data_IF_460657104498
#
_entry.id   IF_460657104498
#
_cell.length_a   1.000
_cell.length_b   1.000
_cell.length_c   1.000
_cell.angle_alpha   90.00
_cell.angle_beta   90.00
_cell.angle_gamma   90.00
#
_symmetry.space_group_name_H-M   'P 1'
#
loop_
_entity.id
_entity.type
_entity.pdbx_description
1 polymer ?
#
# COMPACT_ATOMS: atom_id res chain seq x y z
N UNK A 1 16.91 -5.24 -8.51
CA UNK A 1 15.28 -4.94 -8.23
C UNK A 1 14.78 -4.38 -9.39
N UNK A 2 13.37 -5.17 -9.56
CA UNK A 2 13.25 -5.30 -11.10
C UNK A 2 11.58 -4.16 -11.15
N UNK A 3 11.49 -3.94 -12.22
CA UNK A 3 10.12 -3.14 -12.83
C UNK A 3 9.47 -3.39 -13.98
N UNK A 4 8.53 -4.13 -13.90
CA UNK A 4 7.88 -4.28 -15.55
C UNK A 4 6.44 -3.84 -15.28
N UNK A 5 5.89 -3.22 -16.60
CA UNK A 5 4.95 -3.13 -17.25
C UNK A 5 4.09 -3.87 -17.93
N UNK A 6 2.59 -4.05 -17.36
CA UNK A 6 1.47 -5.14 -18.00
C UNK A 6 0.06 -4.20 -18.27
N UNK A 7 -0.24 -4.98 -19.28
CA UNK A 7 -2.27 -5.01 -18.81
C UNK A 7 -2.73 -6.22 -18.26
N UNK A 8 -4.15 -5.82 -18.19
CA UNK A 8 -4.65 -7.03 -17.58
C UNK A 8 -6.14 -6.59 -17.75
N UNK A 9 -6.82 -7.42 -17.99
CA UNK A 9 -8.88 -7.11 -18.08
C UNK A 9 -9.28 -7.23 -16.98
N UNK A 10 -9.35 -7.91 -15.72
CA UNK A 10 -9.71 -7.86 -14.95
C UNK A 10 -8.85 -8.40 -13.41
N UNK A 11 -9.40 -8.12 -12.06
CA UNK A 11 -8.59 -8.28 -11.04
C UNK A 11 -7.82 -9.74 -10.82
N UNK A 12 -8.57 -11.02 -11.57
CA UNK A 12 -7.73 -12.04 -11.36
C UNK A 12 -7.02 -12.44 -12.82
N UNK A 13 -6.99 -11.67 -13.53
CA UNK A 13 -5.90 -11.43 -14.57
C UNK A 13 -4.67 -10.90 -13.80
N UNK A 14 -4.30 -10.15 -13.41
CA UNK A 14 -3.90 -8.98 -13.04
C UNK A 14 -2.80 -9.56 -11.78
N UNK A 15 -3.76 -10.59 -10.77
CA UNK A 15 -2.96 -11.99 -9.89
C UNK A 15 -2.31 -12.81 -10.85
N UNK A 16 -2.58 -12.76 -11.97
CA UNK A 16 -1.59 -14.29 -12.87
C UNK A 16 -0.91 -13.59 -13.20
N UNK A 17 -0.16 -12.21 -14.01
CA UNK A 17 0.06 -11.68 -13.94
C UNK A 17 1.09 -11.36 -13.09
N UNK A 18 1.06 -10.82 -11.78
CA UNK A 18 1.61 -10.61 -10.68
C UNK A 18 2.40 -11.44 -10.01
N UNK A 19 1.80 -12.97 -10.28
CA UNK A 19 2.39 -14.11 -10.05
C UNK A 19 3.26 -14.79 -10.73
N UNK A 20 3.16 -14.15 -12.35
CA UNK A 20 4.10 -14.36 -12.99
C UNK A 20 5.57 -13.88 -13.05
N UNK A 21 5.20 -12.50 -12.99
CA UNK A 21 6.36 -11.53 -12.09
C UNK A 21 7.05 -11.77 -11.26
N UNK A 22 6.56 -12.01 -10.40
CA UNK A 22 7.03 -12.32 -8.51
C UNK A 22 7.76 -13.52 -9.08
N UNK A 23 7.79 -14.33 -9.79
CA UNK A 23 8.25 -16.08 -10.27
C UNK A 23 9.19 -15.51 -10.85
N UNK A 24 8.96 -14.73 -12.03
CA UNK A 24 10.67 -14.44 -12.88
C UNK A 24 11.54 -13.52 -12.13
N UNK A 25 10.93 -12.95 -10.68
CA UNK A 25 11.91 -12.33 -9.69
C UNK A 25 12.50 -12.64 -8.66
N UNK A 26 12.15 -14.33 -8.46
CA UNK A 26 12.64 -14.82 -7.22
C UNK A 26 12.07 -14.47 -6.15
N UNK A 27 10.45 -14.38 -6.30
CA UNK A 27 9.89 -14.53 -5.22
C UNK A 27 9.40 -16.57 -5.42
N UNK A 28 9.42 -17.14 -4.12
CA UNK A 28 8.31 -18.32 -4.52
C UNK A 28 7.00 -17.97 -4.29
N UNK A 29 5.91 -19.05 -5.19
CA UNK A 29 4.80 -19.09 -5.38
C UNK A 29 4.44 -20.17 -4.70
N UNK A 30 3.83 -19.83 -2.86
CA UNK A 30 3.66 -21.02 -2.42
C UNK A 30 1.96 -21.31 -2.24
N UNK A 31 1.04 -20.96 -3.46
CA UNK A 31 -0.14 -21.31 -3.48
C UNK A 31 -0.74 -20.25 -4.62
N UNK A 32 -1.33 -21.02 -5.35
CA UNK A 32 -2.36 -20.34 -6.33
C UNK A 32 -3.82 -20.55 -6.17
N UNK A 33 -4.50 -20.07 -5.96
CA UNK A 33 -5.76 -21.51 -6.00
C UNK A 33 -7.30 -20.54 -5.85
N UNK A 34 -8.38 -20.87 -6.09
CA UNK A 34 -10.20 -20.22 -6.01
C UNK A 34 -9.80 -19.92 -4.81
N UNK A 35 -10.14 -18.84 -4.08
CA UNK A 35 -10.91 -18.58 -2.57
C UNK A 35 -12.39 -19.38 -2.58
N UNK A 36 -12.31 -19.42 -0.83
CA UNK A 36 -13.27 -20.37 -0.53
C UNK A 36 -14.57 -19.52 0.13
N UNK A 37 -14.25 -18.43 0.18
CA UNK A 37 -15.11 -17.86 1.09
C UNK A 37 -15.81 -16.65 0.16
N UNK A 38 -15.29 -16.46 -0.70
CA UNK A 38 -15.92 -15.28 -1.66
C UNK A 38 -15.55 -16.11 -3.11
N UNK A 39 -16.16 -15.33 -4.02
CA UNK A 39 -15.54 -15.90 -5.76
C UNK A 39 -14.21 -14.80 -6.06
N UNK A 40 -13.43 -15.53 -6.38
CA UNK A 40 -11.96 -14.95 -6.82
C UNK A 40 -11.01 -16.17 -6.18
N UNK A 41 -9.70 -15.14 -6.20
CA UNK A 41 -8.18 -15.85 -6.44
C UNK A 41 -7.71 -15.64 -5.08
N UNK A 42 -6.74 -16.16 -4.61
CA UNK A 42 -5.81 -16.36 -3.81
C UNK A 42 -4.27 -16.86 -4.43
N UNK A 43 -3.47 -15.30 -4.44
CA UNK A 43 -1.78 -15.74 -4.65
C UNK A 43 -1.27 -15.94 -2.83
N UNK A 44 -0.67 -16.61 -2.36
CA UNK A 44 0.09 -16.77 -1.71
C UNK A 44 1.71 -16.58 -2.45
N UNK A 45 2.78 -16.34 -1.75
CA UNK A 45 3.61 -16.26 -1.75
C UNK A 45 4.93 -15.70 -0.83
N UNK A 46 6.40 -15.59 -1.48
CA UNK A 46 7.25 -15.22 -0.27
C UNK A 46 8.56 -15.00 -0.59
N UNK A 47 9.07 -13.90 0.23
CA UNK A 47 10.79 -13.79 -0.45
C UNK A 47 11.83 -13.74 0.93
N UNK A 48 12.66 -14.21 1.33
CA UNK A 48 13.23 -13.39 2.47
C UNK A 48 12.26 -13.74 3.54
N UNK A 49 11.83 -14.68 4.19
CA UNK A 49 11.08 -15.50 5.09
C UNK A 49 9.94 -14.09 5.34
N UNK A 50 9.48 -12.91 4.53
CA UNK A 50 8.32 -12.13 4.73
C UNK A 50 7.48 -13.10 3.45
N UNK A 51 5.92 -13.60 4.31
CA UNK A 51 5.07 -14.65 3.89
C UNK A 51 4.08 -13.47 3.29
N UNK A 52 3.21 -13.28 1.97
CA UNK A 52 1.92 -12.81 1.86
C UNK A 52 1.04 -13.26 0.95
N UNK A 53 -0.34 -13.23 1.47
CA UNK A 53 -0.96 -13.89 0.39
C UNK A 53 -2.12 -12.01 -0.29
N UNK A 54 -2.27 -12.34 -1.15
CA UNK A 54 -3.20 -11.28 -2.35
C UNK A 54 -4.34 -12.24 -2.74
N UNK A 55 -5.53 -11.21 -2.34
CA UNK A 55 -6.94 -12.05 -2.68
C UNK A 55 -7.61 -11.29 -3.46
N UNK A 56 -8.54 -11.57 -4.55
CA UNK A 56 -9.09 -10.71 -5.17
C UNK A 56 -10.76 -11.28 -4.51
N UNK A 57 -11.32 -10.17 -4.98
CA UNK A 57 -12.87 -9.75 -4.46
C UNK A 57 -13.98 -9.22 -5.56
N UNK A 58 -14.60 -10.19 -6.22
CA UNK A 58 -15.34 -9.57 -7.33
C UNK A 58 -16.76 -9.18 -7.00
N UNK A 59 -17.03 -9.06 -5.69
CA UNK A 59 -18.25 -8.74 -5.58
C UNK A 59 -18.66 -8.09 -4.19
N UNK A 60 -19.58 -7.69 -3.41
CA UNK A 60 -19.70 -7.66 -2.08
C UNK A 60 -19.18 -6.33 -1.21
N UNK A 61 -19.35 -5.00 -2.43
CA UNK A 61 -19.28 -3.70 -1.95
C UNK A 61 -20.53 -3.36 -2.07
N UNK A 62 -20.66 -1.44 -1.61
CA UNK A 62 -22.14 -0.53 -1.75
C UNK A 62 -21.92 0.73 -2.78
N UNK A 63 -22.54 1.53 -2.81
CA UNK A 63 -22.23 2.54 -4.27
C UNK A 63 -20.99 3.81 -3.78
N UNK A 64 -20.48 3.63 -1.71
CA UNK A 64 -19.80 4.34 -1.72
C UNK A 64 -18.67 3.74 -1.79
N UNK A 65 -18.19 2.30 -1.32
CA UNK A 65 -17.27 1.24 -1.70
C UNK A 65 -17.42 0.60 -3.35
N UNK A 66 -17.45 0.63 -4.02
CA UNK A 66 -17.73 -0.25 -5.20
C UNK A 66 -16.72 -1.42 -5.15
N UNK A 67 -17.02 -2.49 -5.48
CA UNK A 67 -16.02 -3.36 -5.99
C UNK A 67 -15.62 -3.08 -7.61
N UNK A 68 -14.80 -3.90 -7.82
CA UNK A 68 -13.88 -5.19 -7.34
C UNK A 68 -12.53 -4.85 -6.07
N UNK A 69 -12.21 -5.44 -5.51
CA UNK A 69 -11.61 -5.77 -4.41
C UNK A 69 -10.33 -6.50 -4.34
N UNK A 70 -9.02 -5.74 -4.30
CA UNK A 70 -7.90 -6.47 -3.93
C UNK A 70 -7.56 -6.35 -2.94
N UNK A 71 -6.85 -7.72 -1.69
CA UNK A 71 -6.68 -7.41 -0.62
C UNK A 71 -5.10 -8.14 -0.68
N UNK A 72 -5.20 -7.42 0.02
CA UNK A 72 -3.24 -7.90 1.08
C UNK A 72 -3.29 -8.32 2.45
N UNK A 73 -2.97 -9.66 2.71
CA UNK A 73 -2.35 -10.41 4.08
C UNK A 73 -0.84 -10.27 4.09
N UNK A 74 -0.76 -10.00 5.66
CA UNK A 74 0.87 -10.74 5.78
C UNK A 74 1.35 -11.39 6.81
N UNK A 75 2.06 -12.18 6.80
CA UNK A 75 1.98 -13.98 7.39
C UNK A 75 2.61 -14.37 8.30
N UNK A 76 3.17 -15.02 9.15
CA UNK A 76 4.61 -15.39 9.07
C UNK A 76 4.88 -17.15 8.69
N UNK A 77 4.06 -17.88 7.71
CA UNK A 77 4.16 -18.94 6.90
C UNK A 77 3.00 -18.96 6.55
N UNK A 78 3.14 -20.06 5.41
CA UNK A 78 2.04 -20.62 4.83
C UNK A 78 1.71 -21.87 5.02
N UNK A 79 0.65 -22.14 5.02
CA UNK A 79 -0.08 -23.68 5.44
C UNK A 79 -0.58 -23.91 4.16
N UNK A 80 -0.47 -25.07 3.26
CA UNK A 80 -1.09 -25.39 2.08
C UNK A 80 -2.47 -25.83 2.01
N UNK A 81 -2.79 -26.85 3.18
CA UNK A 81 -4.26 -27.03 3.65
C UNK A 81 -5.53 -25.84 4.13
N UNK A 82 -4.58 -24.89 4.70
CA UNK A 82 -5.90 -23.80 5.07
C UNK A 82 -6.43 -23.32 4.06
N UNK A 83 -7.44 -22.33 4.43
CA UNK A 83 -8.50 -21.75 3.25
C UNK A 83 -7.39 -20.37 2.93
N UNK A 84 -7.16 -20.07 1.98
CA UNK A 84 -6.19 -19.19 1.36
C UNK A 84 -6.63 -17.88 2.22
N UNK A 85 -7.83 -17.20 2.61
CA UNK A 85 -8.73 -16.28 3.50
C UNK A 85 -7.93 -16.29 4.60
N UNK A 86 -7.51 -17.40 5.32
CA UNK A 86 -6.76 -17.89 6.52
C UNK A 86 -5.42 -18.14 6.23
N UNK A 87 -4.58 -17.61 6.73
CA UNK A 87 -3.25 -18.40 6.83
C UNK A 87 -3.16 -17.72 8.73
N UNK A 88 -2.19 -18.79 8.98
CA UNK A 88 -1.51 -18.52 10.41
C UNK A 88 -1.13 -17.39 11.06
N UNK A 89 -1.29 -16.75 11.94
CA UNK A 89 -0.41 -15.57 12.52
C UNK A 89 -0.56 -14.05 11.25
N UNK A 90 -1.82 -14.02 10.37
CA UNK A 90 -2.15 -13.22 9.42
C UNK A 90 -2.43 -12.06 10.24
N UNK A 91 -1.94 -10.94 9.40
CA UNK A 91 -2.81 -9.25 9.46
C UNK A 91 -4.03 -9.96 9.38
N UNK A 92 -5.19 -8.84 9.61
CA UNK A 92 -5.98 -8.75 8.59
C UNK A 92 -5.93 -8.03 7.18
N UNK A 93 -6.90 -8.36 6.46
CA UNK A 93 -6.53 -7.91 5.12
C UNK A 93 -6.02 -6.78 4.52
N UNK A 94 -5.19 -5.90 3.82
CA UNK A 94 -5.51 -4.83 3.57
C UNK A 94 -6.09 -4.20 2.59
N UNK A 95 -7.06 -3.80 2.24
CA UNK A 95 -7.80 -3.97 1.20
C UNK A 95 -7.56 -2.76 -0.18
N UNK A 96 -8.27 -2.83 -1.00
CA UNK A 96 -8.19 -2.35 -1.99
C UNK A 96 -9.57 -1.91 -3.07
N UNK A 97 -10.02 -1.09 -3.61
CA UNK A 97 -11.15 -0.54 -3.90
C UNK A 97 -11.57 -0.56 -5.29
N UNK A 98 -12.72 -0.53 -5.91
CA UNK A 98 -12.95 -0.21 -7.25
C UNK A 98 -11.87 -0.82 -8.26
N UNK A 99 -11.35 -1.86 -8.15
CA UNK A 99 -10.25 -2.00 -9.32
C UNK A 99 -11.32 -2.34 -10.40
N UNK A 100 -11.94 -2.09 -10.99
CA UNK A 100 -12.79 -2.23 -11.99
C UNK A 100 -11.66 -2.40 -13.74
N UNK A 101 -11.68 -3.39 -14.23
CA UNK A 101 -10.82 -3.42 -15.33
C UNK A 101 -11.40 -2.89 -16.64
N UNK A 102 -10.96 -2.85 -17.64
CA UNK A 102 -9.53 -3.21 -18.22
C UNK A 102 -8.73 -1.96 -17.69
N UNK A 103 -7.29 -3.04 -17.19
CA UNK A 103 -5.93 -1.87 -16.79
C UNK A 103 -5.38 -1.54 -18.49
N UNK A 104 -4.80 -0.30 -18.61
CA UNK A 104 -3.94 -0.15 -19.48
C UNK A 104 -2.70 -0.30 -19.20
N UNK A 105 -2.71 0.37 -18.05
CA UNK A 105 -1.39 0.29 -17.13
C UNK A 105 -1.34 -0.14 -15.74
N UNK A 106 -0.20 -1.14 -15.68
CA UNK A 106 -0.10 -1.38 -14.68
C UNK A 106 1.50 -1.63 -14.40
N UNK A 107 1.87 -1.58 -12.85
CA UNK A 107 3.46 -1.36 -12.97
C UNK A 107 3.86 -2.40 -11.52
N UNK A 108 4.60 -3.33 -11.72
CA UNK A 108 4.88 -4.27 -11.00
C UNK A 108 6.11 -3.74 -10.14
N UNK A 109 6.51 -3.52 -8.91
CA UNK A 109 7.97 -3.28 -8.49
C UNK A 109 8.32 -4.39 -7.50
N UNK A 110 9.58 -4.89 -7.55
CA UNK A 110 9.76 -5.95 -6.88
C UNK A 110 11.37 -6.28 -6.60
N UNK A 111 11.44 -6.87 -4.67
CA UNK A 111 13.04 -6.76 -4.74
C UNK A 111 13.03 -8.10 -3.77
N UNK A 112 13.62 -8.75 -3.72
CA UNK A 112 13.91 -9.77 -2.69
C UNK A 112 14.77 -9.96 -1.69
N UNK A 113 15.89 -9.15 -1.54
CA UNK A 113 16.49 -8.75 -0.67
C UNK A 113 17.49 -7.30 -1.15
N UNK A 114 17.95 -6.48 0.11
CA UNK A 114 18.19 -6.78 1.23
C UNK A 114 16.57 -7.02 2.34
N UNK A 115 16.05 -5.65 1.87
CA UNK A 115 14.75 -5.68 2.60
C UNK A 115 13.54 -6.76 0.75
N UNK A 116 12.68 -7.47 1.39
CA UNK A 116 11.84 -7.93 -0.41
C UNK A 116 10.51 -6.96 0.27
N UNK A 117 10.07 -6.81 -1.21
CA UNK A 117 9.10 -6.13 -1.17
C UNK A 117 8.39 -6.34 -2.93
N UNK A 118 6.85 -6.21 -3.19
CA UNK A 118 6.46 -6.32 -4.26
C UNK A 118 5.08 -5.31 -3.82
N UNK A 119 5.47 -4.28 -4.79
CA UNK A 119 4.30 -2.95 -5.04
C UNK A 119 3.77 -2.89 -6.32
N UNK A 120 2.84 -3.20 -6.67
CA UNK A 120 1.60 -2.87 -7.55
C UNK A 120 0.86 -1.46 -7.54
N UNK A 121 1.32 -0.72 -8.48
CA UNK A 121 0.39 0.71 -9.25
C UNK A 121 -0.30 0.44 -10.65
N UNK A 122 -1.88 0.18 -10.49
CA UNK A 122 -2.25 -0.13 -11.54
C UNK A 122 -2.93 1.71 -11.96
N UNK A 123 -3.43 1.52 -13.10
CA UNK A 123 -4.55 2.35 -13.42
C UNK A 123 -5.97 2.32 -13.91
N UNK A 124 -6.59 2.51 -12.92
CA UNK A 124 -8.09 1.92 -13.11
C UNK A 124 -9.01 2.43 -14.28
N UNK A 125 -8.56 4.12 -14.17
CA UNK A 125 -9.09 4.60 -14.98
C UNK A 125 -8.25 6.08 -15.61
N UNK A 126 -8.35 6.11 -16.99
CA UNK A 126 -7.39 7.58 -17.11
C UNK A 126 -7.07 8.71 -16.20
N UNK A 127 -6.02 8.81 -15.31
CA UNK A 127 -5.73 9.54 -14.75
C UNK A 127 -6.25 9.28 -13.15
N UNK A 128 -6.32 7.70 -12.75
CA UNK A 128 -6.81 7.25 -11.58
C UNK A 128 -6.79 5.76 -11.44
N UNK A 129 -5.54 5.73 -10.31
CA UNK A 129 -4.52 5.03 -9.95
C UNK A 129 -5.10 3.83 -8.40
N UNK A 130 -4.69 3.06 -8.29
CA UNK A 130 -4.62 2.07 -7.39
C UNK A 130 -3.00 1.56 -6.78
N UNK A 131 -2.93 1.59 -5.47
CA UNK A 131 -1.55 1.30 -5.23
C UNK A 131 -2.25 -0.40 -3.76
N UNK A 132 -1.09 -0.86 -4.01
CA UNK A 132 -1.46 -2.25 -3.06
C UNK A 132 -0.11 -2.95 -3.22
N UNK A 133 0.35 -3.53 -2.40
CA UNK A 133 1.85 -4.44 -2.09
C UNK A 133 2.14 -4.80 -0.52
N UNK A 134 3.08 -5.74 -0.31
CA UNK A 134 3.77 -6.07 0.65
C UNK A 134 5.54 -6.12 0.77
N UNK A 135 5.58 -5.73 1.79
CA UNK A 135 7.56 -5.34 1.67
C UNK A 135 7.87 -5.32 3.50
N UNK A 136 9.22 -5.45 3.54
CA UNK A 136 9.88 -4.97 4.45
C UNK A 136 10.57 -4.03 4.85
N UNK A 137 10.01 -3.36 5.56
CA UNK A 137 10.84 -1.70 6.29
C UNK A 137 12.52 -1.79 6.44
N UNK A 138 13.12 -1.12 6.48
CA UNK A 138 14.19 -0.59 6.54
C UNK A 138 13.96 0.05 8.12
N UNK A 139 14.00 -1.05 9.17
CA UNK A 139 13.84 -0.67 10.11
C UNK A 139 14.64 0.13 11.18
N UNK A 140 13.77 0.55 12.22
CA UNK A 140 14.78 1.67 12.63
C UNK A 140 14.55 0.98 14.41
N UNK A 141 15.16 1.23 14.83
CA UNK A 141 15.11 1.15 16.65
C UNK A 141 15.23 -0.56 17.31
N UNK A 142 15.02 -0.99 17.80
CA UNK A 142 14.49 -2.75 18.42
C UNK A 142 14.25 -3.76 17.53
N UNK A 143 12.82 -2.98 16.72
CA UNK A 143 12.37 -3.74 16.03
C UNK A 143 12.95 -4.96 15.00
N UNK A 144 12.60 -5.43 14.35
CA UNK A 144 13.33 -6.67 13.48
C UNK A 144 12.42 -7.71 12.46
N UNK A 145 11.42 -7.23 12.66
CA UNK A 145 10.43 -8.23 11.83
C UNK A 145 10.05 -7.28 10.55
N UNK A 146 9.54 -5.69 11.11
CA UNK A 146 9.07 -4.55 9.86
C UNK A 146 7.87 -5.13 8.89
N UNK A 147 7.39 -6.02 8.71
CA UNK A 147 6.88 -6.68 7.62
C UNK A 147 5.72 -5.58 7.27
N UNK A 148 5.39 -4.99 6.12
CA UNK A 148 4.06 -4.12 6.11
C UNK A 148 3.13 -4.68 4.93
N UNK A 149 1.80 -4.50 4.68
CA UNK A 149 1.05 -4.62 3.95
C UNK A 149 0.26 -3.71 3.90
N UNK A 150 -0.34 -2.75 2.41
CA UNK A 150 -0.73 -2.02 2.29
C UNK A 150 -2.00 -2.09 1.10
N UNK A 151 -3.21 -1.43 1.35
CA UNK A 151 -3.92 -1.13 0.25
C UNK A 151 -4.00 -0.14 -0.14
N UNK A 152 -5.46 0.58 -1.46
CA UNK A 152 -5.81 1.84 -0.83
C UNK A 152 -7.45 2.06 -1.24
N UNK A 153 -8.10 2.56 -0.02
CA UNK A 153 -9.43 2.77 -0.51
C UNK A 153 -10.13 3.78 -0.82
N UNK A 154 -10.87 4.18 -1.37
CA UNK A 154 -11.74 5.53 -2.04
C UNK A 154 -12.73 5.59 -2.06
N UNK A 155 -13.48 6.49 -1.01
CA UNK A 155 -14.81 6.47 -0.49
C UNK A 155 -15.20 7.71 -1.55
N UNK A 156 -16.35 6.93 -2.38
CA UNK A 156 -17.13 7.26 -3.45
C UNK A 156 -18.15 7.98 -3.60
N UNK A 157 -18.53 8.90 -2.29
CA UNK A 157 -19.45 9.38 -2.06
C UNK A 157 -19.35 10.98 -2.36
N UNK A 158 -20.06 11.42 -3.38
CA UNK A 158 -20.44 12.69 -4.00
C UNK A 158 -19.48 14.06 -3.05
N UNK A 159 -20.14 13.82 -1.73
CA UNK A 159 -19.55 15.20 -0.99
C UNK A 159 -18.43 15.35 -0.26
N UNK A 160 -17.45 13.50 -0.67
CA UNK A 160 -16.69 13.47 0.05
C UNK A 160 -15.22 12.66 -0.68
N UNK A 161 -15.68 12.61 -1.60
CA UNK A 161 -14.83 11.77 -3.11
C UNK A 161 -13.45 13.20 -3.73
N UNK A 162 -13.45 14.39 -3.52
CA UNK A 162 -12.89 15.37 -4.11
C UNK A 162 -12.07 16.15 -3.03
N UNK A 163 -11.55 15.28 -2.17
CA UNK A 163 -11.04 15.87 -0.82
C UNK A 163 -10.27 14.63 0.00
N UNK A 164 -8.56 14.80 -0.68
CA UNK A 164 -7.94 13.80 -0.07
C UNK A 164 -7.48 13.88 1.29
N UNK A 165 -7.70 14.70 2.31
CA UNK A 165 -7.68 15.04 3.35
C UNK A 165 -8.77 14.49 4.12
N UNK A 166 -10.24 13.83 3.30
CA UNK A 166 -11.11 13.17 4.17
C UNK A 166 -11.12 12.17 4.92
N UNK A 167 -11.32 11.74 5.91
CA UNK A 167 -10.98 10.80 6.81
C UNK A 167 -11.77 9.09 6.32
N UNK A 168 -12.90 9.91 5.43
CA UNK A 168 -13.63 8.13 5.00
C UNK A 168 -12.77 7.64 3.48
N UNK A 169 -11.88 8.37 3.25
CA UNK A 169 -10.67 7.39 2.40
C UNK A 169 -9.30 7.02 3.54
N UNK A 170 -9.22 5.63 3.03
CA UNK A 170 -7.58 4.93 3.74
C UNK A 170 -6.99 4.54 2.62
N UNK A 171 -5.47 5.54 2.58
CA UNK A 171 -4.79 5.28 1.64
C UNK A 171 -3.61 4.66 2.15
N UNK A 172 -2.70 4.37 1.11
CA UNK A 172 -1.08 3.32 1.53
C UNK A 172 -0.63 4.58 2.64
N UNK A 173 0.12 3.89 3.99
CA UNK A 173 0.90 4.43 4.84
C UNK A 173 -0.35 6.28 5.16
N UNK A 174 -0.90 5.40 6.06
CA UNK A 174 -2.15 6.47 6.18
C UNK A 174 -2.18 6.48 7.77
N UNK A 175 -2.55 7.31 8.71
CA UNK A 175 -2.71 7.79 10.33
C UNK A 175 -3.93 8.02 10.27
N UNK A 176 -5.32 8.08 9.44
CA UNK A 176 -6.05 8.17 9.89
C UNK A 176 -7.00 6.93 9.33
N UNK A 177 -8.18 6.51 10.68
CA UNK A 177 -8.98 5.59 10.24
C UNK A 177 -10.05 6.09 10.70
N UNK A 178 -11.40 5.54 10.06
CA UNK A 178 -12.65 6.03 10.29
C UNK A 178 -13.66 5.03 9.99
N UNK A 179 -14.66 4.33 10.56
CA UNK A 179 -15.50 2.81 10.34
C UNK A 179 -16.00 2.94 8.95
N UNK A 180 -15.67 3.94 8.34
CA UNK A 180 -16.72 3.64 7.06
C UNK A 180 -15.52 2.80 6.13
N UNK A 181 -14.31 2.75 5.65
CA UNK A 181 -13.56 1.99 5.42
C UNK A 181 -12.27 1.78 6.02
N UNK A 182 -11.92 0.23 5.76
CA UNK A 182 -11.33 -0.92 6.46
C UNK A 182 -9.52 -0.13 6.48
N UNK A 183 -8.97 -0.14 7.39
CA UNK A 183 -7.61 0.32 7.65
C UNK A 183 -6.81 -0.01 6.83
N UNK A 184 -5.88 0.51 5.50
CA UNK A 184 -5.66 -0.18 4.27
C UNK A 184 -4.12 -0.04 4.74
N UNK A 185 -3.36 -0.32 5.74
CA UNK A 185 -1.73 0.01 5.95
C UNK A 185 -1.59 -1.08 7.38
N UNK A 186 -0.73 -2.14 7.37
CA UNK A 186 -0.37 -2.84 8.76
C UNK A 186 0.90 -2.99 8.65
N UNK A 187 1.16 -3.64 9.90
CA UNK A 187 3.13 -3.38 10.02
C UNK A 187 2.65 -3.68 11.37
N UNK A 188 3.70 -5.26 11.05
CA UNK A 188 4.58 -5.51 12.11
C UNK A 188 5.55 -5.53 12.73
N UNK A 189 5.26 -5.43 13.83
CA UNK A 189 6.43 -4.84 14.74
C UNK A 189 6.42 -6.20 16.18
N UNK A 190 7.22 -7.03 15.85
CA UNK A 190 7.43 -7.67 17.25
C UNK A 190 8.50 -7.11 18.38
N UNK A 191 8.17 -6.76 19.29
CA UNK A 191 8.97 -6.46 20.84
C UNK A 191 8.24 -7.03 21.73
N UNK A 192 8.92 -6.45 23.36
CA UNK A 192 9.07 -7.30 24.02
C UNK A 192 8.32 -8.15 24.55
N UNK A 193 8.50 -9.38 23.61
CA UNK A 193 8.21 -10.57 23.87
C UNK A 193 7.07 -11.06 23.46
N UNK A 194 6.62 -10.25 22.58
CA UNK A 194 5.39 -10.58 21.66
C UNK A 194 5.53 -10.67 20.18
N UNK A 195 5.10 -11.74 19.45
CA UNK A 195 5.22 -12.08 18.51
C UNK A 195 3.52 -12.86 17.96
N UNK A 196 3.25 -13.14 16.94
CA UNK A 196 3.42 -12.00 15.78
C UNK A 196 3.00 -10.93 16.50
N UNK A 197 2.96 -9.31 16.37
CA UNK A 197 1.99 -8.18 16.47
C UNK A 197 1.95 -7.22 15.42
N UNK A 198 1.01 -7.73 14.83
CA UNK A 198 -0.10 -6.52 14.19
C UNK A 198 -0.67 -5.23 13.94
N UNK A 199 0.42 -4.09 14.29
CA UNK A 199 -0.02 -3.06 14.52
C UNK A 199 -1.55 -2.35 13.19
N UNK A 200 -2.15 -1.63 13.42
CA UNK A 200 -3.32 -1.22 12.30
C UNK A 200 -3.03 0.21 12.48
N UNK A 201 -3.70 1.04 11.99
CA UNK A 201 -4.21 2.48 12.00
C UNK A 201 -5.57 2.49 12.80
N UNK A 202 -5.45 3.34 13.23
CA UNK A 202 -6.70 3.35 14.92
C UNK A 202 -7.03 4.63 14.94
N UNK A 203 -8.47 5.07 15.42
CA UNK A 203 -8.39 6.45 15.81
C UNK A 203 -8.64 6.32 16.78
N UNK A 204 -8.85 5.35 18.12
CA UNK A 204 -8.23 4.86 19.44
C UNK A 204 -7.26 5.47 20.06
N UNK A 205 -7.34 6.33 20.46
CA UNK A 205 -5.84 7.15 21.32
C UNK A 205 -5.43 5.46 22.36
N UNK A 206 -6.13 4.93 23.15
CA UNK A 206 -5.60 3.30 24.15
C UNK A 206 -5.19 2.69 23.10
N UNK A 207 -5.52 2.43 22.03
CA UNK A 207 -5.38 1.21 21.21
C UNK A 207 -3.53 1.02 20.69
N UNK A 208 -3.35 -0.19 22.01
CA UNK A 208 -2.36 -1.05 22.28
C UNK A 208 -1.25 -0.99 20.83
N UNK A 209 -2.13 -1.04 19.64
CA UNK A 209 -1.95 -1.81 18.58
C UNK A 209 -2.30 -0.41 17.22
N UNK A 210 -2.21 0.30 17.83
CA UNK A 210 -2.35 1.57 17.37
C UNK A 210 -0.86 1.99 16.17
N UNK A 211 -1.43 1.86 14.63
CA UNK A 211 0.06 2.53 14.14
C UNK A 211 0.09 3.51 14.01
N UNK A 212 0.52 4.82 13.85
CA UNK A 212 1.45 6.02 13.40
C UNK A 212 1.92 6.31 11.79
N UNK A 213 1.68 6.29 10.83
CA UNK A 213 2.23 5.87 9.90
C UNK A 213 1.71 7.63 8.81
N UNK A 214 2.97 6.98 7.64
CA UNK A 214 2.77 8.18 6.87
C UNK A 214 2.43 9.64 6.49
N UNK A 215 1.36 10.40 6.13
CA UNK A 215 1.50 11.60 5.74
C UNK A 215 0.26 12.37 5.91
N UNK A 216 -0.79 12.30 6.40
CA UNK A 216 -2.17 12.82 6.22
C UNK A 216 -2.95 13.55 7.60
N UNK A 217 -3.05 12.34 8.27
CA UNK A 217 -3.55 12.77 9.50
C UNK A 217 -2.65 13.68 10.57
N UNK A 218 -2.87 14.12 11.57
CA UNK A 218 -2.31 14.78 12.80
C UNK A 218 -1.31 14.03 13.44
N UNK A 219 -1.44 12.59 13.42
CA UNK A 219 -0.26 12.24 14.53
C UNK A 219 1.01 11.18 13.24
N UNK A 220 0.60 11.87 11.98
CA UNK A 220 1.57 11.37 10.80
C UNK A 220 2.86 12.21 11.20
N UNK A 221 4.25 10.54 11.05
CA UNK A 221 5.34 11.37 11.42
C UNK A 221 5.65 12.43 10.39
N UNK A 222 4.93 12.44 8.68
CA UNK A 222 5.50 13.39 7.95
C UNK A 222 4.16 14.21 7.50
N UNK A 223 3.16 14.89 8.57
CA UNK A 223 1.83 15.44 8.00
C UNK A 223 2.87 16.76 8.04
N UNK A 224 3.47 17.52 8.71
CA UNK A 224 3.67 19.18 8.26
C UNK A 224 4.40 19.01 6.83
N UNK A 225 5.72 18.15 6.98
CA UNK A 225 5.99 17.95 5.44
C UNK A 225 5.45 17.82 4.38
N UNK A 226 3.78 17.22 4.51
CA UNK A 226 2.92 17.12 3.64
C UNK A 226 2.96 18.37 2.86
N UNK A 227 3.19 19.62 3.02
CA UNK A 227 2.70 21.06 2.85
C UNK A 227 3.54 21.39 2.19
N UNK A 228 5.10 20.79 2.21
CA UNK A 228 6.23 21.92 1.30
C UNK A 228 6.52 20.92 0.29
N UNK A 229 5.82 22.45 -0.65
CA UNK A 229 5.47 22.33 -1.91
C UNK A 229 7.00 22.58 -2.84
N UNK A 230 6.89 22.69 -4.00
CA UNK A 230 8.42 22.20 -4.73
C UNK A 230 9.01 23.39 -4.30
N UNK A 231 10.34 23.40 -4.58
CA UNK A 231 11.40 24.57 -4.88
C UNK A 231 11.21 25.49 -6.38
N UNK A 232 10.67 26.85 -6.13
CA UNK A 232 10.47 27.61 -7.16
C UNK A 232 11.51 27.37 -7.86
N UNK A 233 13.18 27.30 -7.06
CA UNK A 233 14.59 27.29 -7.62
C UNK A 233 14.89 26.59 -8.45
N UNK A 234 14.12 24.82 -8.28
CA UNK A 234 14.90 23.66 -8.32
C UNK A 234 14.09 23.11 -9.78
N UNK A 235 12.87 23.69 -9.21
CA UNK A 235 11.44 23.09 -9.68
C UNK A 235 11.07 21.35 -9.10
N UNK A 236 11.91 21.32 -7.59
CA UNK A 236 11.83 19.57 -7.28
C UNK A 236 11.04 19.74 -5.82
N UNK A 237 10.25 19.02 -6.08
CA UNK A 237 10.00 18.22 -4.46
C UNK A 237 10.29 17.55 -3.86
N UNK A 238 10.26 17.83 -2.65
CA UNK A 238 11.04 16.59 -2.04
C UNK A 238 10.17 15.10 -1.90
N UNK A 239 11.21 14.00 -1.72
CA UNK A 239 10.22 12.67 -1.06
C UNK A 239 11.04 12.30 -0.21
N UNK A 240 9.58 12.20 0.53
CA UNK A 240 9.92 11.41 2.01
C UNK A 240 9.52 10.26 2.44
N UNK A 241 10.45 9.79 3.24
CA UNK A 241 10.54 8.35 3.43
C UNK A 241 8.75 8.26 4.48
N UNK A 242 8.33 7.39 4.07
CA UNK A 242 6.93 7.19 4.92
C UNK A 242 6.95 6.25 5.73
N UNK A 243 7.82 7.08 7.39
CA UNK A 243 7.69 6.59 8.55
C UNK A 243 6.56 6.03 8.91
N UNK A 244 7.10 4.69 9.82
CA UNK A 244 6.06 4.25 10.71
C UNK A 244 6.39 4.25 12.23
N UNK A 245 5.55 4.55 12.91
CA UNK A 245 5.29 4.17 14.71
C UNK A 245 5.01 3.25 15.38
N UNK A 246 5.41 3.11 15.84
CA UNK A 246 4.21 2.04 16.97
C UNK A 246 4.26 2.43 18.56
N UNK A 247 3.47 2.34 19.53
CA UNK A 247 2.99 2.56 20.95
C UNK A 247 3.67 1.38 21.89
N UNK A 248 4.69 2.47 22.72
CA UNK A 248 5.53 2.04 23.81
C UNK A 248 4.67 2.52 25.40
N UNK A 249 3.57 2.50 25.08
CA UNK A 249 2.63 2.75 26.01
C UNK A 249 3.42 4.34 27.05
N UNK A 250 1.97 4.30 28.01
CA UNK A 250 2.26 6.21 28.60
C UNK A 250 2.33 7.46 27.23
N UNK A 251 1.76 6.90 26.29
CA UNK A 251 1.68 7.55 25.11
C UNK A 251 2.80 8.14 23.91
N UNK A 252 3.62 7.02 24.89
CA UNK A 252 4.95 7.54 23.88
C UNK A 252 4.90 6.04 22.32
N UNK A 253 5.30 7.01 21.62
CA UNK A 253 5.90 5.86 19.99
C UNK A 253 7.16 5.74 20.21
N UNK A 254 7.90 4.43 19.23
CA UNK A 254 8.83 4.32 18.62
C UNK A 254 8.86 4.32 17.16
N UNK A 255 9.49 4.59 16.49
CA UNK A 255 10.02 4.22 14.88
C UNK A 255 10.03 3.08 15.22
N UNK A 256 9.54 2.39 14.20
CA UNK A 256 9.89 1.03 13.31
C UNK A 256 10.44 0.71 12.12
N UNK A 257 10.55 2.06 11.27
CA UNK A 257 11.16 2.33 9.77
C UNK A 257 9.76 2.93 8.93
N UNK A 258 10.91 2.43 7.27
CA UNK A 258 9.97 2.87 6.35
C UNK A 258 10.15 2.07 5.32
N UNK A 259 9.36 2.14 4.16
CA UNK A 259 9.58 1.19 2.97
C UNK A 259 10.99 1.62 2.32
N UNK A 260 11.36 0.95 1.51
CA UNK A 260 12.77 0.84 1.32
C UNK A 260 12.86 2.32 -0.31
N UNK A 261 11.70 1.75 -1.05
CA UNK A 261 11.33 1.81 -2.18
C UNK A 261 9.98 2.87 -2.47
N UNK A 262 10.05 3.17 -1.78
CA UNK A 262 8.37 4.04 -1.38
C UNK A 262 8.41 5.41 -0.63
N UNK A 263 8.03 6.51 -1.67
CA UNK A 263 8.11 7.70 -0.76
C UNK A 263 6.73 8.36 -1.23
N UNK A 264 6.48 9.46 0.15
CA UNK A 264 5.43 10.47 -0.30
C UNK A 264 6.41 11.82 -1.26
N UNK A 265 5.39 12.28 -2.20
CA UNK A 265 5.73 13.20 -2.95
C UNK A 265 4.65 14.18 -3.25
N UNK A 266 5.09 15.51 -3.34
CA UNK A 266 3.66 16.14 -4.11
C UNK A 266 3.88 15.93 -5.43
N UNK A 267 3.05 16.10 -5.92
CA UNK A 267 3.29 16.22 -7.87
C UNK A 267 2.71 17.94 -8.63
N UNK A 268 3.18 18.53 -7.63
CA UNK A 268 2.66 20.01 -8.32
C UNK A 268 3.71 20.36 -9.80
N UNK A 269 4.68 19.77 -9.97
CA UNK A 269 5.27 19.93 -11.12
C UNK A 269 6.06 18.95 -12.00
N UNK A 270 4.98 17.64 -11.61
CA UNK A 270 5.34 16.40 -11.99
C UNK A 270 4.14 15.35 -12.72
N UNK A 271 3.93 14.98 -13.83
CA UNK A 271 2.97 14.35 -14.75
C UNK A 271 2.68 13.10 -13.50
N UNK A 272 1.61 12.24 -13.78
CA UNK A 272 1.33 10.46 -13.70
C UNK A 272 2.12 9.88 -14.04
N UNK A 273 3.03 9.19 -13.51
CA UNK A 273 4.07 7.89 -14.00
C UNK A 273 5.61 8.79 -14.74
N UNK A 274 5.76 10.05 -14.33
CA UNK A 274 7.11 10.78 -14.54
C UNK A 274 8.17 10.03 -13.90
N UNK A 275 9.14 10.40 -14.57
CA UNK A 275 10.23 9.61 -14.11
C UNK A 275 11.33 10.60 -13.67
N UNK A 276 11.46 10.42 -12.30
CA UNK A 276 12.84 11.62 -11.39
C UNK A 276 14.27 10.93 -11.39
N UNK A 277 14.87 11.59 -11.61
CA UNK A 277 16.75 10.82 -11.50
C UNK A 277 16.91 11.84 -10.24
N UNK A 278 17.44 11.06 -9.02
CA UNK A 278 18.11 11.81 -8.12
C UNK A 278 19.58 10.65 -7.62
N UNK A 279 20.74 11.64 -8.32
CA UNK A 279 22.02 10.52 -8.66
C UNK A 279 21.66 9.59 -9.04
N UNK A 280 21.91 8.14 -8.89
CA UNK A 280 22.19 7.22 -9.21
C UNK A 280 20.54 6.43 -9.30
N UNK A 281 19.53 7.27 -8.61
CA UNK A 281 18.49 6.58 -8.46
C UNK A 281 17.53 6.93 -8.86
N UNK A 282 16.60 6.16 -10.19
CA UNK A 282 15.58 6.46 -10.83
C UNK A 282 13.91 6.09 -9.72
N UNK A 283 13.09 7.34 -9.71
CA UNK A 283 12.20 7.02 -9.58
C UNK A 283 10.87 7.44 -10.48
N UNK A 284 9.74 6.64 -10.36
CA UNK A 284 8.55 6.71 -10.59
C UNK A 284 7.73 7.11 -9.94
N UNK A 285 6.48 8.10 -10.30
CA UNK A 285 6.05 9.00 -9.39
C UNK A 285 4.21 8.80 -10.08
N UNK A 286 3.17 8.26 -9.04
CA UNK A 286 1.70 8.05 -9.30
C UNK A 286 0.93 9.32 -8.14
N UNK A 287 -0.23 9.96 -8.85
CA UNK A 287 -0.62 10.39 -7.25
C UNK A 287 -1.78 9.07 -6.59
N UNK A 288 -2.11 9.41 -5.62
CA UNK A 288 -2.18 8.71 -4.77
C UNK A 288 -3.37 8.45 -5.23
N UNK A 289 -4.27 8.93 -5.56
CA UNK A 289 -5.50 8.40 -6.26
C UNK A 289 -6.00 8.94 -7.80
N UNK A 290 -5.95 10.09 -7.60
CA UNK A 290 -5.96 10.96 -9.18
C UNK A 290 -5.60 12.42 -8.35
N UNK A 291 -4.49 13.08 -9.64
CA UNK A 291 -4.43 14.25 -10.07
C UNK A 291 -5.23 15.37 -10.16
N UNK A 292 -5.57 16.21 -9.67
CA UNK A 292 -6.46 17.30 -10.00
C UNK A 292 -7.62 17.16 -11.04
N UNK A 293 -8.23 16.24 -9.69
CA UNK A 293 -9.52 15.36 -10.64
C UNK A 293 -10.78 17.09 -10.55
N UNK A 294 -11.79 16.94 -11.46
CA UNK A 294 -12.77 17.65 -11.55
C UNK A 294 -13.83 17.73 -10.34
N UNK A 295 -14.60 18.72 -10.12
CA UNK A 295 -15.27 18.93 -9.03
C UNK A 295 -16.30 17.40 -9.24
N UNK A 296 -16.18 16.99 -8.27
CA UNK A 296 -17.46 15.45 -8.16
C UNK A 296 -17.20 14.44 -8.59
N UNK A 297 -15.17 14.35 -9.08
CA UNK A 297 -14.53 13.14 -8.92
C UNK A 297 -13.68 12.83 -8.23
N UNK A 298 -13.09 11.65 -7.77
CA UNK A 298 -11.99 10.92 -7.35
C UNK A 298 -11.06 12.53 -7.39
N UNK A 299 -10.32 12.58 -6.24
CA UNK A 299 -9.25 14.05 -6.24
C UNK A 299 -8.21 13.56 -5.00
N UNK A 300 -7.03 13.53 -5.42
CA UNK A 300 -5.56 13.11 -4.25
C UNK A 300 -5.12 14.59 -4.46
N UNK A 301 -5.71 15.75 -4.92
CA UNK A 301 -5.02 17.40 -5.02
C UNK A 301 -3.61 16.68 -5.97
N UNK A 302 -2.22 17.40 -5.28
CA UNK A 302 -1.04 17.23 -5.99
C UNK A 302 -0.66 15.84 -4.99
N UNK A 303 -0.63 15.38 -4.46
CA UNK A 303 -0.14 13.98 -3.24
C UNK A 303 0.06 12.85 -4.17
N UNK A 304 0.87 12.66 -3.75
CA UNK A 304 1.53 11.41 -5.14
C UNK A 304 2.63 10.78 -4.09
N UNK A 305 2.24 9.35 -4.62
CA UNK A 305 4.12 8.35 -4.03
C UNK A 305 4.87 8.46 -5.17
N UNK A 306 6.03 8.40 -4.77
CA UNK A 306 7.27 8.36 -5.59
C UNK A 306 8.15 6.42 -5.40
N UNK A 307 7.76 5.92 -6.36
CA UNK A 307 8.63 4.40 -6.44
C UNK A 307 9.75 4.22 -6.96
N UNK A 308 10.86 3.61 -6.42
CA UNK A 308 12.02 3.18 -6.71
C UNK A 308 11.76 2.78 -8.07
N UNK A 309 12.40 3.12 -9.13
CA UNK A 309 13.08 2.02 -10.62
C UNK A 309 13.99 1.62 -10.76
N UNK A 310 14.47 0.36 -10.92
CA UNK A 310 16.06 0.29 -11.18
C UNK A 310 15.82 -0.90 -12.57
N UNK A 311 16.39 -0.66 -13.20
CA UNK A 311 16.56 -1.68 -15.20
C UNK A 311 17.80 -2.76 -14.29
#
# INVERSE_FOLDING_TARGET
MAYATSAANDPNELLDKLRLFAQGNGWVIDGWRDRTTKVGKALSLHANGLHATLLTELTGGDGNRPPPYIGVLGHTGYAANANPDVQGEASAPAWSNYLQGPYSAVHFLSRTAPQPYLHVVLETQAGTFKHFGTGRLVTAGVVNTGQYVYGSQWYYDANYINNSDDYRHAVAFDDYWNNFVSSVTRVRADYDGVAPRWHSVSDSASDTRRLNCGWRGRAAPINMLKDMGHSTLTGRAPMYPLWCAVPRGADLYSDVGHPPDLRFIRLDSYAPGEEVVLGSDRWKVFPVHRKNGTAGTPNSGVYGYAYRITE
#
